data_IF_282432154200
#
_entry.id   IF_282432154200
#
_cell.length_a   1.000
_cell.length_b   1.000
_cell.length_c   1.000
_cell.angle_alpha   90.00
_cell.angle_beta   90.00
_cell.angle_gamma   90.00
#
_symmetry.space_group_name_H-M   'P 1'
#
loop_
_entity.id
_entity.type
_entity.pdbx_description
1 polymer ?
#
# COMPACT_ATOMS: atom_id res chain seq x y z
N UNK A 1 1.81 25.41 7.50
CA UNK A 1 2.07 24.05 6.84
C UNK A 1 2.72 23.08 7.83
N UNK A 2 2.10 21.70 7.81
CA UNK A 2 2.29 20.87 9.06
C UNK A 2 3.65 19.98 8.92
N UNK A 3 4.49 20.24 9.57
CA UNK A 3 5.53 19.51 10.37
C UNK A 3 4.74 18.50 10.81
N UNK A 4 5.33 17.34 10.55
CA UNK A 4 5.27 15.70 10.59
C UNK A 4 7.09 15.64 11.05
N UNK A 5 7.09 15.31 12.59
CA UNK A 5 8.12 14.93 13.31
C UNK A 5 9.04 13.32 12.51
N UNK A 6 9.79 13.31 12.53
CA UNK A 6 10.21 11.89 12.07
C UNK A 6 10.48 10.99 13.01
N UNK A 7 9.85 9.57 12.94
CA UNK A 7 10.33 8.67 14.15
C UNK A 7 11.36 7.93 13.83
N UNK A 8 12.68 9.05 14.39
CA UNK A 8 14.12 8.07 13.88
C UNK A 8 14.38 6.19 14.58
N UNK A 9 13.54 6.37 16.09
CA UNK A 9 13.48 4.65 16.21
C UNK A 9 12.13 4.25 15.95
N UNK A 10 11.54 4.51 14.84
CA UNK A 10 10.63 3.37 14.20
C UNK A 10 9.15 3.39 14.79
N UNK A 11 9.03 4.04 16.12
CA UNK A 11 7.59 4.64 16.55
C UNK A 11 7.71 5.92 17.17
N UNK A 12 6.09 6.73 16.87
CA UNK A 12 5.92 7.83 17.36
C UNK A 12 5.83 7.91 18.59
N UNK A 13 6.31 9.12 19.33
CA UNK A 13 6.39 9.15 20.34
C UNK A 13 5.21 10.14 20.94
N UNK A 14 4.41 10.43 22.32
CA UNK A 14 3.83 10.88 22.70
C UNK A 14 4.14 12.68 22.53
N UNK A 15 5.09 13.08 22.73
CA UNK A 15 5.49 14.24 22.40
C UNK A 15 5.57 14.52 21.11
N UNK A 16 5.99 13.79 20.15
CA UNK A 16 5.84 13.95 18.47
C UNK A 16 3.84 14.01 17.74
N UNK A 17 3.13 13.23 18.75
CA UNK A 17 1.69 13.80 18.44
C UNK A 17 1.11 14.69 19.08
N UNK A 18 1.82 15.43 20.68
CA UNK A 18 1.33 16.40 21.25
C UNK A 18 1.87 17.56 20.27
N UNK A 19 2.97 17.38 19.52
CA UNK A 19 3.39 18.99 18.79
C UNK A 19 2.72 18.93 17.70
N UNK A 20 2.08 17.78 16.87
CA UNK A 20 1.26 17.56 16.04
C UNK A 20 -0.02 18.87 16.16
N UNK A 21 -0.53 17.83 17.22
CA UNK A 21 -1.77 18.66 17.66
C UNK A 21 -1.98 20.03 17.67
N UNK A 22 -0.71 20.56 18.65
CA UNK A 22 -0.30 21.85 19.09
C UNK A 22 -0.43 22.73 17.19
N UNK A 23 0.27 21.97 16.62
CA UNK A 23 0.23 23.06 15.08
C UNK A 23 -1.03 22.64 14.43
N UNK A 24 -1.74 21.79 14.80
CA UNK A 24 -3.38 21.55 14.21
C UNK A 24 -4.19 22.87 14.78
N UNK A 25 -4.16 22.85 15.86
CA UNK A 25 -4.89 24.21 16.67
C UNK A 25 -4.39 25.61 16.51
N UNK A 26 -2.97 25.66 16.96
CA UNK A 26 -2.60 27.07 16.99
C UNK A 26 -2.16 27.63 15.37
N UNK A 27 -2.00 26.65 14.00
CA UNK A 27 -1.80 27.29 12.98
C UNK A 27 -2.68 26.83 11.81
N UNK A 28 -2.78 25.46 11.56
CA UNK A 28 -3.80 24.63 10.37
C UNK A 28 -5.10 25.54 10.60
N UNK A 29 -5.83 25.08 11.58
CA UNK A 29 -6.99 25.27 11.91
C UNK A 29 -7.51 26.86 11.97
N UNK A 30 -7.22 27.90 12.65
CA UNK A 30 -7.08 29.08 12.47
C UNK A 30 -6.70 29.47 10.75
N UNK A 31 -6.05 29.02 10.34
CA UNK A 31 -6.11 29.55 9.10
C UNK A 31 -7.14 29.19 7.88
N UNK A 32 -7.67 27.46 8.39
CA UNK A 32 -8.66 27.23 7.72
C UNK A 32 -9.78 28.24 7.95
N UNK A 33 -10.20 28.16 9.15
CA UNK A 33 -11.37 29.46 9.58
C UNK A 33 -11.08 31.05 8.79
N UNK A 34 -9.89 31.22 8.62
CA UNK A 34 -9.84 32.60 7.76
C UNK A 34 -10.22 32.27 6.69
N UNK A 35 -9.64 31.22 5.96
CA UNK A 35 -9.80 31.00 4.45
C UNK A 35 -11.34 30.42 3.81
N UNK A 36 -12.30 30.07 4.37
CA UNK A 36 -13.30 29.46 4.42
C UNK A 36 -14.37 30.27 5.00
N UNK A 37 -14.33 31.15 5.83
CA UNK A 37 -15.27 31.42 6.46
C UNK A 37 -16.02 31.27 7.86
N UNK A 38 -15.63 29.49 7.75
CA UNK A 38 -16.48 28.85 8.38
C UNK A 38 -15.59 27.97 10.22
N UNK A 39 -16.20 28.06 11.13
CA UNK A 39 -15.39 27.64 12.09
C UNK A 39 -15.47 26.72 12.52
N UNK A 40 -14.36 25.64 12.85
CA UNK A 40 -14.10 24.82 13.41
C UNK A 40 -15.03 24.18 14.38
N UNK A 41 -15.59 23.27 13.96
CA UNK A 41 -16.55 22.32 14.98
C UNK A 41 -15.79 20.54 15.11
N UNK A 42 -15.58 20.45 16.31
CA UNK A 42 -14.90 19.10 17.03
C UNK A 42 -15.88 18.12 16.61
N UNK A 43 -17.40 18.37 16.85
CA UNK A 43 -18.31 17.29 16.66
C UNK A 43 -18.35 16.82 15.30
N UNK A 44 -18.45 17.71 14.63
CA UNK A 44 -18.71 17.21 12.98
C UNK A 44 -17.41 16.67 12.73
N UNK A 45 -15.62 16.87 13.46
CA UNK A 45 -14.97 16.44 13.02
C UNK A 45 -14.78 15.03 13.56
N UNK A 46 -15.25 14.63 14.39
CA UNK A 46 -16.03 13.19 15.37
C UNK A 46 -16.52 12.39 14.66
N UNK A 47 -17.70 13.26 13.31
CA UNK A 47 -18.40 12.32 12.82
C UNK A 47 -17.62 11.85 11.44
N UNK A 48 -17.13 12.92 11.09
CA UNK A 48 -15.80 12.08 9.86
C UNK A 48 -14.98 11.61 9.99
N UNK A 49 -14.66 11.20 11.44
CA UNK A 49 -14.05 10.03 11.53
C UNK A 49 -14.45 8.79 11.52
N UNK A 50 -15.70 8.70 12.25
CA UNK A 50 -16.46 7.77 12.51
C UNK A 50 -16.98 7.06 11.58
N UNK A 51 -17.28 8.01 10.27
CA UNK A 51 -17.66 7.20 8.92
C UNK A 51 -16.51 7.31 8.20
N UNK A 52 -15.62 7.42 8.60
CA UNK A 52 -13.98 6.97 7.55
C UNK A 52 -13.60 5.70 8.57
N UNK A 53 -13.73 5.54 9.56
CA UNK A 53 -13.54 4.00 10.25
C UNK A 53 -14.41 3.15 9.28
N UNK A 54 -15.52 3.29 9.44
CA UNK A 54 -16.64 2.30 9.15
C UNK A 54 -16.30 2.17 7.28
N UNK A 55 -15.62 2.80 6.50
CA UNK A 55 -15.63 2.80 5.59
C UNK A 55 -14.19 1.79 5.23
N UNK A 56 -13.15 3.00 6.29
CA UNK A 56 -11.61 1.98 6.54
C UNK A 56 -11.95 0.38 6.68
N UNK A 57 -12.94 -0.45 7.59
CA UNK A 57 -12.86 -1.38 7.76
C UNK A 57 -13.22 -2.19 6.46
N UNK A 58 -13.69 -1.92 5.63
CA UNK A 58 -14.33 -2.55 4.46
C UNK A 58 -12.88 -2.57 3.51
N UNK A 59 -12.75 -1.45 3.17
CA UNK A 59 -10.90 -1.26 2.31
C UNK A 59 -10.29 -2.01 2.83
N UNK A 60 -9.65 -2.30 4.37
CA UNK A 60 -8.73 -3.23 5.32
C UNK A 60 -9.30 -4.67 4.81
N UNK A 61 -10.52 -4.89 5.19
CA UNK A 61 -11.14 -6.18 4.48
C UNK A 61 -10.64 -6.96 3.20
N UNK A 62 -10.70 -5.97 2.42
CA UNK A 62 -10.73 -6.23 0.91
C UNK A 62 -9.41 -6.48 0.21
N UNK A 63 -8.31 -5.47 0.82
CA UNK A 63 -7.25 -5.66 0.75
C UNK A 63 -6.54 -6.84 1.71
N UNK A 64 -7.03 -7.47 2.48
CA UNK A 64 -6.78 -8.54 3.11
C UNK A 64 -7.23 -9.48 2.55
N UNK A 65 -8.53 -9.59 2.22
CA UNK A 65 -9.00 -10.75 0.56
C UNK A 65 -7.90 -10.97 -0.28
N UNK A 66 -6.73 -10.57 -0.45
CA UNK A 66 -5.42 -10.86 -1.21
C UNK A 66 -4.79 -12.04 -0.95
N UNK A 67 -4.84 -12.54 0.28
CA UNK A 67 -4.07 -13.59 1.14
C UNK A 67 -4.86 -14.75 0.45
N UNK A 68 -6.20 -14.83 -0.15
CA UNK A 68 -6.52 -16.36 -1.01
C UNK A 68 -5.83 -16.16 -1.99
N UNK A 69 -5.96 -17.56 -2.34
CA UNK A 69 -5.55 -17.84 -3.72
C UNK A 69 -6.87 -18.83 -4.59
N UNK A 70 -7.00 -18.28 -5.50
CA UNK A 70 -6.63 -17.19 -6.02
C UNK A 70 -6.65 -15.81 -5.64
N UNK A 71 -5.73 -14.73 -5.25
CA UNK A 71 -6.52 -13.31 -5.00
C UNK A 71 -7.83 -13.01 -5.83
N UNK A 72 -8.54 -12.24 -5.24
CA UNK A 72 -9.45 -12.04 -6.10
C UNK A 72 -9.60 -10.23 -6.47
N UNK A 73 -8.37 -9.94 -5.85
CA UNK A 73 -7.58 -8.21 -6.23
C UNK A 73 -5.67 -8.10 -5.95
N UNK A 74 -6.03 -7.10 -7.19
CA UNK A 74 -4.86 -6.53 -7.39
C UNK A 74 -4.38 -5.36 -5.97
N UNK A 75 -3.69 -5.77 -5.12
CA UNK A 75 -3.68 -4.54 -4.03
C UNK A 75 -2.60 -3.74 -4.53
N UNK A 76 -1.87 -3.62 -5.77
CA UNK A 76 -1.35 -2.24 -6.10
C UNK A 76 -1.88 -1.28 -7.15
N UNK A 77 -2.12 -2.06 -8.31
CA UNK A 77 -3.17 -1.49 -9.62
C UNK A 77 -4.41 -1.60 -8.92
N UNK A 78 -4.89 -2.43 -8.82
CA UNK A 78 -6.19 -2.59 -8.63
C UNK A 78 -6.63 -1.58 -6.93
N UNK A 79 -5.63 -1.48 -6.30
CA UNK A 79 -5.60 -0.83 -5.16
C UNK A 79 -5.52 0.25 -5.09
N UNK A 80 -4.99 1.02 -6.12
CA UNK A 80 -5.45 2.27 -6.65
C UNK A 80 -6.48 3.19 -7.05
N UNK A 81 -7.20 2.39 -7.47
CA UNK A 81 -8.98 2.50 -7.51
C UNK A 81 -10.08 2.55 -6.77
N UNK A 82 -9.26 1.87 -5.68
CA UNK A 82 -9.97 1.37 -4.25
C UNK A 82 -9.95 2.16 -3.63
N UNK A 83 -8.42 2.86 -3.63
CA UNK A 83 -8.47 3.79 -2.71
C UNK A 83 -8.75 5.10 -2.79
N UNK A 84 -9.24 5.19 -4.11
CA UNK A 84 -9.38 6.89 -4.74
C UNK A 84 -10.28 7.58 -3.79
N UNK A 85 -11.88 6.88 -3.11
CA UNK A 85 -12.74 7.40 -2.76
C UNK A 85 -12.25 7.99 -1.12
N UNK A 86 -11.85 7.04 -0.74
CA UNK A 86 -10.79 7.53 0.72
C UNK A 86 -10.06 8.69 0.58
N UNK A 87 -9.06 9.07 -0.61
CA UNK A 87 -8.31 9.77 -0.35
C UNK A 87 -8.87 11.36 -1.03
N UNK A 88 -9.86 11.07 -1.61
CA UNK A 88 -10.40 12.40 -2.76
C UNK A 88 -11.56 13.18 -1.54
N UNK A 89 -12.66 13.92 -2.27
CA UNK A 89 -13.55 14.48 -1.44
C UNK A 89 -14.54 13.69 -0.91
N UNK A 90 -14.62 12.08 -0.77
CA UNK A 90 -15.61 11.43 -0.03
C UNK A 90 -15.31 10.93 1.53
N UNK A 91 -13.67 11.37 2.08
CA UNK A 91 -13.71 10.56 3.58
C UNK A 91 -14.29 11.25 4.24
N UNK A 92 -15.45 10.34 5.14
CA UNK A 92 -16.23 10.93 6.31
C UNK A 92 -17.61 11.17 5.79
N UNK A 93 -18.04 10.53 4.63
CA UNK A 93 -19.23 10.58 3.88
C UNK A 93 -19.73 9.16 4.10
N UNK A 94 -21.35 9.34 3.86
CA UNK A 94 -22.29 8.17 3.30
C UNK A 94 -22.13 7.44 2.27
N UNK A 95 -21.76 8.29 1.48
CA UNK A 95 -20.93 7.84 0.26
C UNK A 95 -19.89 6.74 0.04
N UNK A 96 -18.41 7.10 0.71
CA UNK A 96 -18.10 5.94 1.00
C UNK A 96 -18.30 5.09 1.47
N UNK A 97 -19.12 5.40 2.61
CA UNK A 97 -19.51 3.68 3.24
C UNK A 97 -19.93 3.51 2.40
N UNK A 98 -21.15 3.52 1.92
CA UNK A 98 -21.65 2.87 0.29
C UNK A 98 -21.00 1.97 -0.61
N UNK A 99 -19.82 2.81 -0.64
CA UNK A 99 -18.90 2.93 -2.44
C UNK A 99 -17.84 1.12 -1.42
N UNK A 100 -17.57 1.51 -0.52
CA UNK A 100 -16.72 0.44 0.56
C UNK A 100 -18.03 -0.51 0.49
N UNK A 101 -18.99 -0.93 0.86
CA UNK A 101 -19.72 -1.74 1.26
C UNK A 101 -20.18 -2.86 0.02
N UNK A 102 -20.46 -2.13 -0.95
CA UNK A 102 -20.52 -2.37 -2.68
C UNK A 102 -19.53 -3.18 -3.16
N UNK A 103 -18.21 -2.26 -2.76
CA UNK A 103 -17.04 -3.25 -3.27
C UNK A 103 -16.50 -4.81 -2.63
N UNK A 104 -16.90 -4.68 -1.32
CA UNK A 104 -16.89 -5.82 -0.80
C UNK A 104 -17.88 -6.59 -1.08
N UNK A 105 -18.79 -6.65 -1.01
CA UNK A 105 -20.04 -7.46 -1.80
C UNK A 105 -19.41 -8.23 -3.18
N UNK A 106 -18.93 -7.02 -3.90
CA UNK A 106 -18.09 -7.66 -5.04
C UNK A 106 -16.91 -8.73 -4.97
N UNK A 107 -16.31 -8.36 -4.14
CA UNK A 107 -14.88 -9.39 -3.44
C UNK A 107 -15.51 -10.35 -3.37
N UNK A 108 -16.83 -10.40 -2.50
CA UNK A 108 -17.34 -11.60 -1.72
C UNK A 108 -17.25 -12.46 -2.69
N UNK A 109 -18.11 -11.77 -3.87
CA UNK A 109 -19.02 -12.88 -4.66
C UNK A 109 -17.90 -12.93 -5.76
N UNK A 110 -16.71 -12.48 -5.85
CA UNK A 110 -15.47 -12.88 -6.85
C UNK A 110 -14.59 -13.95 -6.66
N UNK A 111 -15.04 -13.70 -4.37
CA UNK A 111 -14.00 -15.09 -3.98
C UNK A 111 -14.80 -16.01 -3.92
N UNK A 112 -16.43 -16.27 -3.88
CA UNK A 112 -17.39 -17.23 -3.97
C UNK A 112 -17.33 -17.95 -5.16
N UNK A 113 -16.86 -17.51 -6.36
CA UNK A 113 -16.51 -17.66 -8.19
C UNK A 113 -15.25 -18.19 -8.35
N UNK A 114 -14.30 -18.42 -7.53
CA UNK A 114 -13.09 -18.26 -7.74
C UNK A 114 -12.31 -17.92 -8.57
N UNK A 115 -13.04 -16.23 -8.45
CA UNK A 115 -11.96 -16.23 -9.80
C UNK A 115 -10.38 -14.91 -9.36
N UNK A 116 -9.38 -15.26 -10.19
CA UNK A 116 -8.62 -13.84 -10.05
C UNK A 116 -9.01 -12.99 -9.89
N UNK A 117 -7.57 -11.93 -9.84
CA UNK A 117 -7.59 -10.53 -9.93
C UNK A 117 -8.13 -10.19 -10.91
N UNK A 118 -8.34 -8.99 -11.05
CA UNK A 118 -8.92 -7.89 -12.71
C UNK A 118 -7.07 -7.56 -12.99
N UNK A 119 -7.27 -7.53 -14.47
CA UNK A 119 -6.11 -6.89 -15.05
C UNK A 119 -7.01 -6.20 -16.06
N UNK A 120 -6.37 -4.78 -16.68
CA UNK A 120 -7.33 -3.71 -17.55
C UNK A 120 -7.53 -4.26 -19.08
N UNK A 121 -7.72 -5.74 -18.89
CA UNK A 121 -8.14 -6.36 -19.85
C UNK A 121 -9.48 -7.28 -19.37
N UNK A 122 -9.77 -7.54 -18.26
CA UNK A 122 -10.77 -8.14 -17.74
C UNK A 122 -10.24 -8.96 -16.72
N UNK A 123 -10.49 -10.30 -16.25
CA UNK A 123 -10.58 -10.97 -15.50
C UNK A 123 -8.71 -12.27 -15.97
N UNK A 124 -8.26 -11.58 -14.83
CA UNK A 124 -7.16 -12.43 -14.83
C UNK A 124 -7.30 -14.21 -15.00
N UNK A 125 -6.74 -15.01 -15.71
CA UNK A 125 -7.11 -16.63 -16.31
C UNK A 125 -6.04 -17.68 -14.92
N UNK A 126 -5.76 -17.32 -14.34
CA UNK A 126 -4.96 -17.77 -13.18
C UNK A 126 -3.67 -16.68 -12.89
N UNK A 127 -3.12 -17.13 -11.35
CA UNK A 127 -2.43 -16.53 -10.62
C UNK A 127 -0.95 -17.42 -10.64
N UNK A 128 0.28 -16.73 -11.41
CA UNK A 128 0.99 -17.64 -11.75
C UNK A 128 2.43 -17.25 -10.32
N UNK A 129 2.31 -15.68 -10.33
CA UNK A 129 2.98 -15.22 -9.04
C UNK A 129 2.54 -14.31 -8.56
N UNK A 130 2.64 -14.18 -6.73
CA UNK A 130 2.08 -13.30 -5.66
C UNK A 130 3.40 -12.44 -5.25
N UNK A 131 3.15 -11.18 -5.47
CA UNK A 131 4.39 -9.92 -5.57
C UNK A 131 3.67 -9.28 -4.17
N UNK A 132 5.25 -8.60 -3.67
CA UNK A 132 5.08 -7.55 -2.57
C UNK A 132 5.61 -6.66 -3.57
N UNK A 133 4.97 -5.03 -3.78
CA UNK A 133 5.32 -4.37 -4.01
C UNK A 133 5.98 -3.13 -3.55
N UNK A 134 7.09 -2.31 -3.43
CA UNK A 134 7.50 -1.36 -2.78
C UNK A 134 7.60 -0.17 -3.59
N UNK A 135 6.90 1.00 -3.17
CA UNK A 135 6.89 2.18 -4.21
C UNK A 135 5.89 2.44 -4.76
N UNK A 136 5.42 3.56 -5.42
CA UNK A 136 4.33 4.48 -5.86
C UNK A 136 4.34 3.50 -7.43
N UNK A 137 2.64 3.67 -7.92
CA UNK A 137 2.83 3.64 -9.15
C UNK A 137 3.56 4.50 -10.31
N UNK A 138 3.69 4.01 -11.89
CA UNK A 138 4.30 4.58 -12.54
C UNK A 138 2.97 5.63 -13.09
N UNK A 139 2.56 6.33 -13.42
CA UNK A 139 1.27 7.21 -13.06
C UNK A 139 1.17 7.22 -14.91
N UNK A 140 2.23 7.72 -15.45
CA UNK A 140 2.10 8.29 -16.97
C UNK A 140 1.94 6.95 -18.12
N UNK A 141 2.44 5.76 -17.55
CA UNK A 141 2.12 4.42 -18.20
C UNK A 141 1.55 3.48 -17.91
N UNK A 142 0.68 3.83 -16.80
CA UNK A 142 0.40 2.87 -15.80
C UNK A 142 -0.54 1.51 -16.13
N UNK A 143 -1.29 1.86 -17.09
CA UNK A 143 -1.84 0.29 -17.97
C UNK A 143 -0.93 -0.76 -18.36
N UNK A 144 -0.65 0.19 -19.27
CA UNK A 144 0.70 -0.30 -19.53
C UNK A 144 1.77 -1.37 -18.84
N UNK A 145 2.03 -0.69 -17.59
CA UNK A 145 2.72 -1.30 -16.53
C UNK A 145 2.02 -2.99 -16.07
N UNK A 146 0.73 -2.18 -15.96
CA UNK A 146 0.06 -3.35 -14.84
C UNK A 146 -0.40 -4.56 -16.38
N UNK A 147 -0.29 -4.14 -17.18
CA UNK A 147 -0.08 -5.36 -18.16
C UNK A 147 0.70 -6.06 -17.97
N UNK A 148 1.85 -5.54 -17.90
CA UNK A 148 3.04 -6.25 -17.90
C UNK A 148 3.05 -7.31 -16.97
N UNK A 149 2.16 -7.15 -15.72
CA UNK A 149 2.15 -8.16 -14.59
C UNK A 149 1.55 -8.92 -14.80
N UNK A 150 0.15 -8.52 -15.39
CA UNK A 150 -1.05 -9.92 -15.30
C UNK A 150 -0.71 -10.30 -17.05
N UNK A 151 -0.21 -10.32 -17.64
CA UNK A 151 0.42 -11.07 -18.98
C UNK A 151 1.32 -12.17 -18.50
N UNK A 152 1.92 -11.79 -17.60
CA UNK A 152 2.51 -13.46 -16.73
C UNK A 152 1.63 -13.93 -15.64
N UNK A 153 0.65 -13.18 -15.30
CA UNK A 153 -0.46 -14.04 -14.63
C UNK A 153 0.23 -13.38 -12.73
N UNK A 154 1.24 -12.31 -12.97
CA UNK A 154 1.49 -11.56 -11.46
C UNK A 154 0.42 -10.89 -10.71
N UNK A 155 -0.19 -11.14 -10.09
CA UNK A 155 -0.67 -10.50 -8.92
C UNK A 155 -0.04 -9.57 -7.53
N UNK A 156 -0.13 -8.54 -7.77
CA UNK A 156 0.26 -8.00 -6.38
C UNK A 156 -0.59 -7.90 -5.08
N UNK A 157 -0.13 -8.67 -4.59
CA UNK A 157 -0.87 -8.83 -2.85
C UNK A 157 -0.68 -8.09 -2.08
N UNK A 158 0.20 -7.11 -1.89
CA UNK A 158 0.64 -6.70 -0.84
C UNK A 158 1.45 -5.26 -1.37
N UNK A 159 1.43 -4.27 -0.95
CA UNK A 159 2.05 -2.94 -1.68
C UNK A 159 2.38 -1.76 -0.13
N UNK A 160 3.81 -1.16 -0.11
CA UNK A 160 4.05 0.18 0.47
C UNK A 160 2.71 1.16 0.75
N UNK A 161 2.54 1.07 -0.90
CA UNK A 161 2.03 2.22 -1.64
C UNK A 161 0.51 2.48 -0.97
N UNK A 162 -0.52 1.35 -0.97
CA UNK A 162 -1.67 1.34 -0.42
C UNK A 162 -1.28 1.03 1.07
N UNK A 163 -1.06 1.22 1.92
CA UNK A 163 -0.56 1.72 3.12
C UNK A 163 0.06 2.53 3.46
N UNK A 164 0.53 3.64 2.63
CA UNK A 164 1.06 5.40 2.85
C UNK A 164 0.38 6.28 3.51
N UNK A 165 -1.37 6.07 3.27
CA UNK A 165 -2.54 6.64 3.61
C UNK A 165 -2.38 6.90 5.39
N UNK A 166 -1.76 5.60 5.85
CA UNK A 166 -1.96 5.36 7.48
C UNK A 166 -3.62 4.81 7.65
N UNK A 167 -4.55 4.26 6.95
CA UNK A 167 -5.67 3.37 6.52
C UNK A 167 -5.39 2.06 7.19
N UNK A 168 -4.38 1.60 6.78
CA UNK A 168 -3.72 0.17 6.27
C UNK A 168 -2.46 0.32 6.98
N UNK A 169 -2.81 0.86 7.90
CA UNK A 169 -1.72 0.48 9.29
C UNK A 169 -0.92 -0.87 9.41
N UNK A 170 0.45 -1.28 9.36
CA UNK A 170 0.90 -2.45 9.62
C UNK A 170 0.34 -2.83 11.06
N UNK A 171 -0.02 -1.84 12.15
CA UNK A 171 -0.64 -2.21 13.56
C UNK A 171 -2.10 -2.33 13.74
N UNK A 172 -2.71 -2.51 12.56
CA UNK A 172 -4.30 -2.40 12.39
C UNK A 172 -4.58 -1.01 12.83
N UNK A 173 -4.05 0.12 13.01
CA UNK A 173 -4.49 2.01 13.08
C UNK A 173 -5.69 1.54 12.19
N UNK A 174 -6.92 2.43 13.05
CA UNK A 174 -8.02 2.79 12.83
C UNK A 174 -8.40 4.29 13.79
N UNK A 175 -9.07 5.32 12.86
CA UNK A 175 -9.01 6.43 13.61
C UNK A 175 -10.37 6.54 14.86
N UNK A 176 -9.76 7.42 15.94
CA UNK A 176 -10.68 7.12 16.92
C UNK A 176 -11.26 9.00 17.18
N UNK A 177 -12.18 8.54 17.13
CA UNK A 177 -13.64 9.65 16.94
C UNK A 177 -13.49 10.02 18.16
N UNK A 178 -13.52 9.69 19.94
CA UNK A 178 -13.64 10.21 20.77
C UNK A 178 -11.92 11.20 21.42
N UNK A 179 -11.14 10.78 20.56
CA UNK A 179 -9.78 11.52 20.62
C UNK A 179 -9.41 12.00 19.07
N UNK A 180 -10.15 13.00 18.37
CA UNK A 180 -10.10 13.33 16.93
C UNK A 180 -8.82 13.97 16.44
N UNK A 181 -8.27 15.07 17.55
CA UNK A 181 -7.37 15.67 17.24
C UNK A 181 -5.90 14.92 17.17
N UNK A 182 -5.88 13.82 18.21
CA UNK A 182 -4.66 12.77 18.64
C UNK A 182 -4.83 11.71 17.91
N UNK A 183 -5.78 11.48 17.00
CA UNK A 183 -6.23 10.07 15.74
C UNK A 183 -5.73 10.64 14.51
N UNK A 184 -5.95 12.23 14.77
CA UNK A 184 -5.36 12.95 13.17
C UNK A 184 -3.75 13.08 13.10
N UNK A 185 -3.55 13.38 14.48
CA UNK A 185 -1.75 13.34 14.77
C UNK A 185 -1.05 11.83 14.60
N UNK A 186 -1.63 10.80 15.41
CA UNK A 186 -1.41 9.37 15.08
C UNK A 186 -1.07 8.87 13.53
N UNK A 187 -2.28 9.45 12.79
CA UNK A 187 -2.22 9.05 11.19
C UNK A 187 -0.90 9.54 10.10
N UNK A 188 -0.76 10.62 10.66
CA UNK A 188 0.53 11.59 10.19
C UNK A 188 1.57 11.08 10.46
N UNK A 189 2.16 10.64 11.60
CA UNK A 189 2.95 9.49 11.89
C UNK A 189 3.03 8.36 11.65
N UNK A 190 2.18 7.62 11.39
CA UNK A 190 1.83 6.34 11.23
C UNK A 190 2.27 6.15 9.82
N UNK A 191 2.23 6.96 9.08
CA UNK A 191 2.89 6.91 7.03
C UNK A 191 3.88 6.00 7.56
N UNK A 192 3.91 4.99 6.19
CA UNK A 192 4.96 4.33 5.60
C UNK A 192 6.36 4.75 5.42
N UNK A 193 6.07 5.92 4.60
CA UNK A 193 7.59 6.51 4.41
C UNK A 193 7.75 7.76 5.29
N UNK A 194 7.55 7.79 6.78
CA UNK A 194 7.66 8.51 8.13
C UNK A 194 8.16 7.48 9.29
N UNK A 195 8.31 6.10 8.31
CA UNK A 195 9.31 5.01 9.62
C UNK A 195 10.44 4.65 9.04
N UNK A 196 11.44 4.36 10.09
CA UNK A 196 12.70 4.52 9.61
C UNK A 196 12.98 2.86 8.77
N UNK A 197 14.14 3.10 8.34
CA UNK A 197 14.48 1.77 7.21
C UNK A 197 14.25 -0.08 7.92
N UNK A 198 14.64 -0.07 9.17
CA UNK A 198 14.15 -1.20 9.80
C UNK A 198 12.98 -1.35 10.06
N UNK A 199 11.89 -0.82 10.13
CA UNK A 199 10.89 -0.92 10.40
C UNK A 199 9.97 -1.13 9.15
N UNK A 200 10.53 -0.72 8.30
CA UNK A 200 10.08 -0.83 6.86
C UNK A 200 10.31 -1.90 6.14
N UNK A 201 11.54 -2.45 6.54
CA UNK A 201 11.92 -4.08 5.87
C UNK A 201 11.35 -4.77 6.88
N UNK A 202 11.02 -4.68 8.48
CA UNK A 202 10.00 -5.85 8.51
C UNK A 202 8.84 -5.62 8.27
N UNK A 203 7.89 -4.62 7.61
CA UNK A 203 6.77 -4.77 7.49
C UNK A 203 6.70 -5.64 6.11
N UNK A 204 7.67 -5.18 5.11
CA UNK A 204 7.89 -5.56 3.97
C UNK A 204 8.03 -7.50 3.97
N UNK A 205 8.86 -7.93 4.73
CA UNK A 205 9.00 -9.22 5.08
C UNK A 205 8.16 -9.83 5.63
N UNK A 206 6.99 -9.33 6.51
CA UNK A 206 6.06 -9.82 6.95
C UNK A 206 4.60 -9.71 5.74
N UNK A 207 5.07 -8.46 5.18
CA UNK A 207 3.88 -8.70 4.05
C UNK A 207 4.28 -10.44 2.98
N UNK A 208 5.41 -10.49 2.67
CA UNK A 208 6.08 -11.97 1.94
C UNK A 208 5.81 -12.65 2.68
N UNK A 209 5.23 -12.79 4.35
CA UNK A 209 5.42 -13.94 4.81
C UNK A 209 3.96 -14.18 4.64
N UNK A 210 2.97 -13.38 5.42
CA UNK A 210 1.39 -13.30 5.55
C UNK A 210 0.55 -13.92 4.10
N UNK A 211 1.24 -12.94 2.89
CA UNK A 211 0.54 -13.23 2.12
C UNK A 211 0.65 -14.49 1.23
N UNK A 212 1.86 -14.81 1.61
CA UNK A 212 2.50 -16.47 0.89
C UNK A 212 2.79 -15.54 -0.35
N UNK A 213 3.50 -14.78 -0.66
CA UNK A 213 4.44 -13.78 -1.63
C UNK A 213 5.75 -14.52 -2.19
N UNK A 214 5.86 -15.07 -3.46
CA UNK A 214 7.03 -15.34 -4.40
C UNK A 214 7.81 -14.56 -4.07
N UNK A 215 8.08 -13.09 -4.17
CA UNK A 215 9.14 -12.29 -3.95
C UNK A 215 8.66 -10.93 -3.57
N UNK A 216 10.00 -9.87 -3.14
CA UNK A 216 9.51 -8.57 -3.61
C UNK A 216 10.66 -7.45 -4.89
N UNK A 217 9.55 -6.53 -5.36
CA UNK A 217 9.49 -5.82 -6.39
C UNK A 217 9.59 -4.96 -5.89
N UNK A 218 10.84 -3.75 -6.26
CA UNK A 218 10.89 -2.23 -5.71
C UNK A 218 10.75 -1.61 -7.03
N UNK A 219 9.61 -0.90 -6.75
CA UNK A 219 9.59 0.15 -8.00
C UNK A 219 9.96 1.32 -8.12
N UNK A 220 11.43 1.81 -7.73
CA UNK A 220 12.18 2.67 -7.45
C UNK A 220 11.68 4.27 -8.46
N UNK A 221 11.04 5.51 -7.65
CA UNK A 221 10.55 6.73 -8.05
C UNK A 221 11.54 7.48 -8.00
N UNK A 222 12.39 8.17 -9.18
CA UNK A 222 13.51 8.94 -8.87
C UNK A 222 13.46 10.73 -8.97
N UNK A 223 11.77 10.92 -8.45
CA UNK A 223 11.65 12.04 -8.11
C UNK A 223 11.19 11.80 -6.92
N UNK A 224 11.21 11.04 -6.35
CA UNK A 224 10.20 10.87 -4.82
C UNK A 224 11.64 10.41 -3.54
N UNK A 225 12.07 11.10 -2.99
CA UNK A 225 13.26 10.86 -1.73
C UNK A 225 12.64 9.93 -0.99
N UNK A 226 11.19 9.66 -0.36
CA UNK A 226 11.03 9.16 0.51
C UNK A 226 10.48 7.70 0.56
N UNK A 227 10.47 7.79 -0.63
CA UNK A 227 10.36 6.29 -1.28
C UNK A 227 11.75 5.44 -1.71
N UNK A 228 12.77 6.24 -2.29
CA UNK A 228 14.15 5.68 -3.02
C UNK A 228 15.18 6.05 -1.80
N UNK A 229 14.90 6.29 -0.74
CA UNK A 229 16.27 6.19 0.07
C UNK A 229 16.08 4.82 0.80
N UNK A 230 16.84 4.27 0.95
CA UNK A 230 17.61 3.08 1.35
C UNK A 230 17.57 1.49 0.78
N UNK A 231 16.48 2.01 -0.59
CA UNK A 231 15.60 0.41 -1.32
C UNK A 231 16.50 -0.63 -1.31
N UNK A 232 17.46 -0.09 -2.10
CA UNK A 232 18.63 -1.76 -2.56
C UNK A 232 19.23 -2.19 -1.13
N UNK A 233 19.37 -1.50 -0.22
CA UNK A 233 19.61 -1.99 1.03
C UNK A 233 18.30 -2.88 2.14
N UNK A 234 17.29 -2.24 1.67
CA UNK A 234 16.37 -2.70 2.00
C UNK A 234 16.02 -4.39 1.49
N UNK A 235 15.62 -4.24 0.29
CA UNK A 235 15.73 -5.49 -0.51
C UNK A 235 16.52 -6.54 -0.10
N UNK A 236 17.70 -6.16 0.15
CA UNK A 236 18.59 -7.23 0.40
C UNK A 236 18.51 -8.00 1.60
N UNK A 237 18.10 -7.19 3.03
CA UNK A 237 18.06 -7.51 4.31
C UNK A 237 16.60 -8.11 4.35
N UNK A 238 15.40 -7.96 3.10
CA UNK A 238 14.08 -8.78 3.32
C UNK A 238 14.38 -10.11 2.50
N UNK A 239 15.51 -10.37 0.95
CA UNK A 239 15.84 -11.22 1.02
C UNK A 239 16.46 -12.38 1.57
N UNK A 240 17.58 -11.96 2.63
CA UNK A 240 18.08 -12.75 4.17
C UNK A 240 16.80 -13.19 4.56
N UNK A 241 16.24 -12.07 5.12
CA UNK A 241 14.78 -12.53 5.95
C UNK A 241 13.96 -13.86 5.42
N UNK A 242 13.34 -13.23 4.29
CA UNK A 242 12.58 -14.20 3.86
C UNK A 242 12.72 -15.58 2.87
N UNK A 243 14.58 -15.49 2.39
CA UNK A 243 14.72 -16.41 1.28
C UNK A 243 13.99 -16.32 -0.02
N UNK A 244 12.85 -15.10 -0.36
CA UNK A 244 12.18 -14.86 -1.40
C UNK A 244 13.52 -13.76 -2.52
N UNK A 245 13.22 -13.86 -3.81
CA UNK A 245 14.28 -13.40 -4.17
C UNK A 245 13.55 -11.59 -4.20
N UNK A 246 14.30 -10.47 -4.40
CA UNK A 246 13.62 -9.35 -5.05
C UNK A 246 14.48 -9.15 -6.29
N UNK A 247 13.86 -7.85 -6.81
CA UNK A 247 13.62 -7.73 -8.16
C UNK A 247 13.90 -5.83 -7.59
N UNK A 248 14.45 -5.07 -8.52
CA UNK A 248 14.33 -3.53 -8.86
C UNK A 248 14.17 -3.03 -9.88
N UNK A 249 12.98 -2.37 -10.37
CA UNK A 249 13.29 -0.83 -11.36
C UNK A 249 13.20 0.24 -10.71
N UNK A 250 13.19 0.85 -12.30
CA UNK A 250 13.34 2.14 -11.85
C UNK A 250 12.49 3.06 -12.98
N UNK A 251 11.83 3.91 -12.07
CA UNK A 251 10.60 4.22 -13.05
C UNK A 251 10.24 6.07 -12.43
N UNK A 252 9.22 6.83 -12.73
CA UNK A 252 9.25 8.03 -11.88
C UNK A 252 7.92 8.02 -12.25
N UNK A 253 6.90 9.03 -11.35
CA UNK A 253 5.51 9.30 -10.80
C UNK A 253 5.12 9.65 -11.88
N UNK A 254 5.46 10.54 -13.15
CA UNK A 254 5.16 11.62 -13.45
C UNK A 254 6.37 11.95 -14.77
N UNK A 255 7.32 11.80 -14.74
CA UNK A 255 8.08 11.77 -16.36
C UNK A 255 8.23 10.30 -16.98
N UNK A 256 7.60 10.80 -18.13
CA UNK A 256 8.00 9.53 -19.35
C UNK A 256 9.07 9.13 -19.24
N UNK A 257 9.83 9.84 -19.40
CA UNK A 257 11.15 9.86 -20.02
C UNK A 257 11.81 8.93 -19.03
N UNK A 258 11.62 8.50 -17.57
CA UNK A 258 11.94 7.07 -17.23
C UNK A 258 11.42 6.04 -16.90
N UNK A 259 10.34 6.18 -17.58
CA UNK A 259 9.74 4.82 -18.27
C UNK A 259 10.13 4.09 -19.62
N UNK A 260 10.68 3.06 -19.82
CA UNK A 260 11.42 2.22 -20.55
C UNK A 260 10.74 0.78 -20.77
N UNK A 261 9.47 0.80 -21.47
CA UNK A 261 8.60 -0.52 -21.55
C UNK A 261 9.66 -1.62 -21.96
N UNK A 262 10.44 -1.51 -22.36
CA UNK A 262 11.26 -2.72 -22.86
C UNK A 262 12.18 -3.19 -21.84
N UNK A 263 12.69 -2.09 -21.17
CA UNK A 263 13.40 -2.30 -20.06
C UNK A 263 12.76 -3.26 -18.76
N UNK A 264 12.15 -2.46 -18.71
CA UNK A 264 10.83 -3.11 -17.44
C UNK A 264 10.65 -4.73 -17.92
N UNK A 265 9.92 -4.40 -18.77
CA UNK A 265 9.36 -5.91 -19.14
C UNK A 265 10.37 -6.71 -19.13
N UNK A 266 11.89 -6.76 -19.64
CA UNK A 266 13.20 -7.62 -19.42
C UNK A 266 13.77 -7.59 -18.12
N UNK A 267 13.32 -6.77 -17.25
CA UNK A 267 13.83 -6.83 -15.67
C UNK A 267 12.73 -8.08 -15.31
N UNK A 268 11.42 -7.80 -15.34
CA UNK A 268 10.21 -8.66 -15.25
C UNK A 268 10.43 -10.12 -15.78
N UNK A 269 10.51 -10.33 -16.88
CA UNK A 269 10.79 -11.82 -17.30
C UNK A 269 12.51 -12.67 -16.64
N UNK A 270 12.89 -11.65 -16.58
CA UNK A 270 14.40 -12.33 -16.10
C UNK A 270 14.13 -12.24 -14.29
N UNK A 271 13.13 -11.35 -13.74
CA UNK A 271 12.88 -11.90 -12.40
C UNK A 271 12.11 -12.96 -12.12
N UNK A 272 10.87 -13.18 -13.17
CA UNK A 272 9.77 -14.29 -13.21
C UNK A 272 11.13 -15.37 -13.47
N UNK A 273 11.28 -15.23 -13.77
CA UNK A 273 12.72 -16.52 -14.46
C UNK A 273 13.67 -16.77 -13.24
N UNK A 274 13.54 -16.09 -12.06
CA UNK A 274 14.31 -15.85 -10.63
C UNK A 274 13.33 -16.74 -9.65
N UNK A 275 12.25 -16.04 -10.03
CA UNK A 275 11.32 -16.77 -9.04
C UNK A 275 11.16 -18.13 -9.12
N UNK A 276 11.04 -19.15 -11.07
CA UNK A 276 10.95 -20.16 -10.87
C UNK A 276 11.85 -21.04 -10.53
N UNK A 277 13.12 -20.33 -10.57
CA UNK A 277 14.43 -21.34 -10.31
C UNK A 277 14.19 -21.34 -8.69
N UNK A 278 14.08 -20.59 -7.63
CA UNK A 278 14.28 -20.71 -6.80
C UNK A 278 12.80 -21.92 -6.18
N UNK A 279 12.06 -21.78 -6.64
CA UNK A 279 10.61 -22.68 -6.70
C UNK A 279 11.56 -24.04 -7.16
N UNK A 280 11.36 -24.29 -7.69
CA UNK A 280 12.76 -25.76 -8.30
C UNK A 280 13.58 -26.43 -7.57
N UNK A 281 14.54 -24.84 -6.85
CA UNK A 281 15.18 -25.84 -6.12
C UNK A 281 15.02 -25.79 -4.84
N UNK A 282 14.18 -25.48 -4.01
CA UNK A 282 13.60 -25.46 -2.78
C UNK A 282 12.68 -26.93 -3.17
N UNK A 283 11.86 -26.92 -3.84
CA UNK A 283 10.93 -28.40 -4.46
C UNK A 283 12.35 -29.82 -3.99
N UNK A 284 13.21 -29.82 -5.28
CA UNK A 284 14.16 -30.50 -4.72
C UNK A 284 14.48 -30.87 -3.72
N UNK A 285 14.97 -29.76 -2.62
CA UNK A 285 15.91 -29.80 -1.45
C UNK A 285 14.47 -30.71 -0.67
N UNK A 286 13.28 -30.50 -0.34
CA UNK A 286 12.33 -31.00 0.33
C UNK A 286 11.99 -32.64 -0.39
N UNK A 287 11.83 -32.72 -1.67
CA UNK A 287 12.53 -34.48 -1.96
C UNK A 287 13.35 -35.68 -1.94
N UNK A 288 14.69 -34.88 -1.53
CA UNK A 288 15.75 -35.18 -0.82
C UNK A 288 15.85 -35.44 0.69
N UNK A 289 15.30 -35.01 1.08
CA UNK A 289 15.41 -34.95 2.81
C UNK A 289 13.99 -35.74 3.37
N UNK A 290 13.37 -36.72 2.49
CA UNK A 290 12.73 -37.87 3.42
C UNK A 290 12.89 -39.16 3.20
#
# INVERSE_FOLDING_TARGET
MLHVPYAADGNPTKNMRDYIVKQLMEDVIPVLEKVSGVRFDIDRLREYLRKSAIAENDLVWMLEASKRKPSPVDCYFGGVYYMGPIFTAFRGTDEAIEYYRLLRSEIEERIALGLCAQSPDGDMPEENYRLVVEGPPNWTSFRDFWRMFSEAGAVVVASSYTKVGGVYDYDGFRHDPDHPLESLADYCLGVYTNRNLPTRVDMLARNIVEYEADGLLINSIKSCNSFSAGQLVMMREIEKITGKPGAFIETDLVDPRYFSAANVKNRLESYFQMIDQKRRAGGSAAATGA
#
